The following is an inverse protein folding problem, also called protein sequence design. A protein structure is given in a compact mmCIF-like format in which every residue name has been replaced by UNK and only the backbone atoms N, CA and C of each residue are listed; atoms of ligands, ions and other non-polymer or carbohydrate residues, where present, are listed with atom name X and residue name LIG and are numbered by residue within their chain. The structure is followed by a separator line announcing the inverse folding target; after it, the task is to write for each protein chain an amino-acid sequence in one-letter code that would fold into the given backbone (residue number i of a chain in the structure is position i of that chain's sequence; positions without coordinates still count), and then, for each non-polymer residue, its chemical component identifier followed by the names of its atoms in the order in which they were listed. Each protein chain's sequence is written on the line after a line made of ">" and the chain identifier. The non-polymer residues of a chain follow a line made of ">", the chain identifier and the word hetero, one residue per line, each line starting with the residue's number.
data_IF_425672371687
#
_entry.id   IF_425672371687
#
_cell.length_a   1.000
_cell.length_b   1.000
_cell.length_c   1.000
_cell.angle_alpha   90.00
_cell.angle_beta   90.00
_cell.angle_gamma   90.00
#
_symmetry.space_group_name_H-M   'P 1'
#
loop_
_entity.id
_entity.type
_entity.pdbx_description
1 polymer ?
#
# COMPACT_ATOMS: atom_id res chain seq x y z
N UNK A 1 4.19 26.31 9.28
CA UNK A 1 5.51 25.21 9.14
C UNK A 1 6.45 26.06 9.67
N UNK A 2 7.21 25.56 11.00
CA UNK A 2 8.57 25.98 11.53
C UNK A 2 9.52 26.04 10.65
N UNK A 3 10.66 26.59 10.50
CA UNK A 3 11.66 26.80 10.06
C UNK A 3 12.43 25.51 9.67
N UNK A 4 12.12 25.25 10.91
CA UNK A 4 12.78 23.69 11.01
C UNK A 4 12.41 22.45 9.84
N UNK A 5 10.87 22.49 10.41
CA UNK A 5 10.29 21.66 9.05
C UNK A 5 10.40 22.53 7.54
N UNK A 6 11.20 23.62 7.10
CA UNK A 6 11.10 24.13 6.09
C UNK A 6 12.58 23.40 5.52
N UNK A 7 13.67 23.19 6.31
CA UNK A 7 14.11 22.50 5.79
C UNK A 7 14.84 21.80 5.58
N UNK A 8 13.76 20.68 6.46
CA UNK A 8 13.13 19.14 6.44
C UNK A 8 12.86 18.64 5.12
N UNK A 9 12.25 19.62 4.71
CA UNK A 9 11.18 19.93 3.45
C UNK A 9 12.16 19.55 2.48
N UNK A 10 13.12 21.14 2.52
CA UNK A 10 14.47 20.81 1.54
C UNK A 10 15.30 19.85 1.30
N UNK A 11 15.55 19.19 2.57
CA UNK A 11 16.33 18.25 2.50
C UNK A 11 15.98 16.89 1.68
N UNK A 12 14.61 16.77 2.03
CA UNK A 12 13.57 15.56 1.23
C UNK A 12 13.78 15.62 0.19
N UNK A 13 13.31 17.15 -0.72
CA UNK A 13 13.02 17.34 -2.04
C UNK A 13 14.47 16.38 -2.83
N UNK A 14 15.84 17.33 -2.19
CA UNK A 14 17.00 17.12 -2.56
C UNK A 14 17.24 15.66 -2.42
N UNK A 15 16.85 14.98 -1.65
CA UNK A 15 17.01 13.30 -1.43
C UNK A 15 16.43 12.79 -2.60
N UNK A 16 14.92 12.72 -2.55
CA UNK A 16 14.56 12.07 -3.36
C UNK A 16 15.17 12.37 -4.83
N UNK A 17 15.59 13.95 -5.25
CA UNK A 17 16.12 13.95 -6.47
C UNK A 17 17.62 12.83 -6.87
N UNK A 18 18.53 12.90 -5.57
CA UNK A 18 19.34 12.19 -5.45
C UNK A 18 19.15 10.73 -5.85
N UNK A 19 17.99 9.73 -4.89
CA UNK A 19 17.37 8.90 -5.27
C UNK A 19 17.11 8.27 -6.34
N UNK A 20 16.13 9.22 -6.92
CA UNK A 20 15.82 9.03 -8.45
C UNK A 20 17.02 8.96 -9.52
N UNK A 21 17.76 9.72 -9.23
CA UNK A 21 18.95 9.63 -10.72
C UNK A 21 20.31 8.69 -10.11
N UNK A 22 20.72 8.33 -9.17
CA UNK A 22 21.37 7.25 -8.43
C UNK A 22 21.76 5.94 -7.81
N UNK A 23 19.77 6.07 -7.47
CA UNK A 23 19.49 5.38 -6.45
C UNK A 23 19.74 5.56 -5.00
N UNK A 24 18.73 4.71 -4.02
CA UNK A 24 18.73 5.04 -2.64
C UNK A 24 20.59 4.22 -2.16
N UNK A 25 20.58 3.18 -2.67
CA UNK A 25 21.68 2.43 -2.59
C UNK A 25 23.22 3.49 -2.65
N UNK A 26 23.35 3.83 -3.33
CA UNK A 26 24.54 4.83 -4.12
C UNK A 26 24.70 6.20 -3.78
N UNK A 27 23.85 6.47 -3.67
CA UNK A 27 23.13 7.90 -2.54
C UNK A 27 24.06 7.96 -1.55
N UNK A 28 24.96 9.06 -1.30
CA UNK A 28 25.20 9.55 0.20
C UNK A 28 24.91 10.84 0.54
N UNK A 29 24.61 11.07 1.99
CA UNK A 29 24.45 12.34 2.71
C UNK A 29 25.12 13.78 2.12
N UNK A 30 26.50 13.14 1.73
CA UNK A 30 27.10 14.22 1.25
C UNK A 30 26.50 14.87 -0.15
N UNK A 31 25.86 14.09 -0.99
CA UNK A 31 25.68 14.49 -2.26
C UNK A 31 24.30 15.09 -2.09
N UNK A 32 23.73 14.83 -1.25
CA UNK A 32 22.24 15.44 -0.45
C UNK A 32 22.43 16.65 -0.15
N UNK A 33 23.39 16.86 0.40
CA UNK A 33 23.78 18.02 1.26
C UNK A 33 24.63 18.81 0.23
N UNK A 34 25.11 18.57 -0.82
CA UNK A 34 25.47 19.42 -1.88
C UNK A 34 24.39 19.87 -3.08
N UNK A 35 23.32 18.93 -3.16
CA UNK A 35 22.31 19.44 -3.59
C UNK A 35 21.34 20.68 -3.08
N UNK A 36 21.25 20.05 -1.90
CA UNK A 36 20.50 21.35 -0.62
C UNK A 36 21.31 22.48 -0.63
N UNK A 37 22.68 22.90 -0.69
CA UNK A 37 23.23 23.75 -0.53
C UNK A 37 23.26 23.92 0.80
N UNK A 38 24.01 22.84 1.79
CA UNK A 38 24.04 22.66 3.05
C UNK A 38 25.16 21.94 3.32
N UNK A 39 25.94 22.64 4.14
CA UNK A 39 27.32 21.69 4.71
C UNK A 39 26.79 20.55 5.09
N UNK A 40 27.62 19.16 5.35
CA UNK A 40 27.25 17.86 5.86
C UNK A 40 27.38 18.09 7.43
N UNK A 41 27.81 18.45 7.99
CA UNK A 41 27.37 18.46 9.66
C UNK A 41 26.15 19.18 10.03
N UNK A 42 25.48 20.27 8.95
CA UNK A 42 23.90 20.42 9.34
C UNK A 42 23.47 19.35 8.50
N UNK A 43 23.28 18.32 7.56
CA UNK A 43 22.52 17.36 7.23
C UNK A 43 22.17 16.53 8.59
N UNK A 44 23.66 16.10 8.92
CA UNK A 44 23.98 15.27 10.50
C UNK A 44 22.94 15.66 11.25
N UNK A 45 22.72 16.72 11.49
CA UNK A 45 21.66 17.36 12.66
C UNK A 45 20.45 17.45 12.22
N UNK A 46 19.54 16.78 11.07
CA UNK A 46 18.55 16.50 10.60
C UNK A 46 17.90 14.79 10.75
N UNK A 47 19.67 14.06 10.50
CA UNK A 47 19.43 12.80 10.01
C UNK A 47 20.57 12.03 9.94
N UNK A 48 20.36 10.99 10.57
CA UNK A 48 21.28 10.29 10.87
C UNK A 48 22.30 9.58 9.92
N UNK A 49 21.30 8.93 8.98
CA UNK A 49 21.79 8.13 7.53
C UNK A 49 20.26 8.64 6.51
N UNK A 50 20.20 8.13 5.22
CA UNK A 50 19.79 8.52 3.82
C UNK A 50 18.93 7.86 4.13
N UNK A 51 18.96 6.61 4.77
CA UNK A 51 17.59 5.71 4.83
C UNK A 51 16.10 6.05 6.31
N UNK A 52 16.86 7.24 6.58
CA UNK A 52 15.53 7.95 7.56
C UNK A 52 15.24 8.76 6.83
N UNK A 53 16.06 9.53 5.80
CA UNK A 53 15.09 10.03 5.14
C UNK A 53 14.44 9.99 4.05
N UNK A 54 14.52 8.92 3.59
CA UNK A 54 13.72 7.87 2.46
C UNK A 54 12.97 8.05 3.11
N UNK A 55 12.66 6.96 4.38
CA UNK A 55 11.74 6.48 5.32
C UNK A 55 10.47 7.66 5.62
N UNK A 56 10.96 9.09 5.98
CA UNK A 56 10.48 10.01 6.46
C UNK A 56 9.05 10.63 5.25
N UNK A 57 10.10 10.31 3.82
CA UNK A 57 9.49 11.12 2.67
C UNK A 57 8.24 9.98 2.46
N UNK A 58 9.02 8.86 2.26
CA UNK A 58 8.05 7.95 2.07
C UNK A 58 7.02 7.48 2.83
N UNK A 59 6.68 7.65 3.68
CA UNK A 59 5.60 7.40 4.38
C UNK A 59 4.87 8.97 4.44
N UNK A 60 5.36 10.06 4.63
CA UNK A 60 4.20 11.55 3.87
C UNK A 60 3.71 11.24 2.81
N UNK A 61 4.71 10.96 1.75
CA UNK A 61 3.70 10.77 0.34
C UNK A 61 2.90 9.58 0.76
N UNK A 62 3.08 8.53 0.95
CA UNK A 62 2.27 7.32 1.02
C UNK A 62 1.27 7.68 1.55
N UNK A 63 0.94 8.79 3.17
CA UNK A 63 -0.13 9.17 3.63
C UNK A 63 -1.26 9.98 2.66
N UNK A 64 -0.66 11.25 1.94
CA UNK A 64 -0.96 11.73 0.70
C UNK A 64 -1.68 10.90 -0.36
N UNK A 65 -1.01 9.63 -1.09
CA UNK A 65 -1.39 9.20 -1.59
C UNK A 65 -3.13 8.26 -1.41
N UNK A 66 -2.67 7.50 -0.36
CA UNK A 66 -4.12 6.88 0.39
C UNK A 66 -5.22 7.25 0.13
N UNK A 67 -4.92 8.94 1.06
CA UNK A 67 -6.26 9.55 1.25
C UNK A 67 -6.58 10.06 -0.08
N UNK A 68 -5.78 10.31 -1.36
CA UNK A 68 -6.53 10.62 -2.63
C UNK A 68 -7.32 9.21 -3.29
N UNK A 69 -6.58 7.82 -2.97
CA UNK A 69 -6.92 6.68 -3.33
C UNK A 69 -8.19 6.26 -2.74
N UNK A 70 -8.16 6.33 -1.52
CA UNK A 70 -9.54 6.41 -0.53
C UNK A 70 -10.82 6.75 -1.79
N UNK A 71 -10.73 8.59 -1.38
CA UNK A 71 -11.75 9.24 -2.69
C UNK A 71 -12.12 8.83 -3.69
N UNK A 72 -11.03 8.35 -4.59
CA UNK A 72 -10.85 7.37 -6.15
C UNK A 72 -11.75 6.45 -5.62
N UNK A 73 -11.37 5.51 -4.69
CA UNK A 73 -12.27 3.79 -4.68
C UNK A 73 -13.38 4.17 -4.16
N UNK A 74 -14.21 5.44 -3.55
CA UNK A 74 -15.81 5.39 -3.36
C UNK A 74 -16.66 5.45 -4.48
N UNK A 75 -15.53 6.11 -5.83
CA UNK A 75 -16.80 6.36 -6.93
C UNK A 75 -16.42 5.00 -7.74
N UNK A 76 -15.89 3.97 -7.14
CA UNK A 76 -15.98 2.53 -8.08
C UNK A 76 -17.56 1.94 -7.73
N UNK A 77 -17.70 1.44 -8.89
CA UNK A 77 -19.16 0.57 -8.55
C UNK A 77 -18.79 -0.83 -8.16
N UNK A 78 -19.38 -1.05 -7.05
CA UNK A 78 -19.62 -2.41 -6.82
C UNK A 78 -18.31 -2.45 -5.81
N UNK A 79 -18.68 -3.22 -4.69
CA UNK A 79 -17.48 -3.74 -3.60
C UNK A 79 -16.21 -4.45 -4.36
N UNK A 80 -16.70 -5.51 -4.97
CA UNK A 80 -15.10 -6.10 -5.23
C UNK A 80 -14.40 -5.26 -5.80
N UNK A 81 -15.14 -4.74 -7.05
CA UNK A 81 -14.16 -3.65 -7.90
C UNK A 81 -13.67 -2.66 -6.78
N UNK A 82 -14.34 -1.96 -5.66
CA UNK A 82 -13.59 -1.29 -4.78
C UNK A 82 -12.63 -1.35 -4.28
N UNK A 83 -12.68 -2.83 -3.47
CA UNK A 83 -11.79 -3.11 -3.28
C UNK A 83 -10.62 -3.66 -3.77
N UNK A 84 -10.80 -4.56 -5.23
CA UNK A 84 -9.90 -4.78 -5.93
C UNK A 84 -8.65 -3.59 -6.69
N UNK A 85 -9.67 -2.33 -6.81
CA UNK A 85 -9.28 -0.94 -7.56
C UNK A 85 -8.10 -0.79 -6.34
N UNK A 86 -8.44 -0.91 -4.67
CA UNK A 86 -7.97 -0.07 -3.95
C UNK A 86 -7.06 -1.02 -3.57
N UNK A 87 -6.81 -2.58 -3.13
CA UNK A 87 -5.24 -3.36 -3.34
C UNK A 87 -4.67 -3.19 -4.49
N UNK A 88 -4.88 -3.10 -5.57
CA UNK A 88 -3.91 -3.52 -6.83
C UNK A 88 -3.41 -1.39 -6.53
N UNK A 89 -3.81 -0.48 -6.70
CA UNK A 89 -3.42 0.13 -6.86
C UNK A 89 -2.53 0.97 -5.53
N UNK A 90 -2.90 0.44 -4.14
CA UNK A 90 -1.91 0.45 -2.69
C UNK A 90 -0.71 -0.21 -3.61
N UNK A 91 -0.51 -1.44 -3.95
CA UNK A 91 0.44 -2.41 -4.07
C UNK A 91 1.60 -1.95 -5.63
N UNK A 92 0.74 -0.86 -6.54
CA UNK A 92 1.33 -0.59 -7.68
C UNK A 92 2.32 0.70 -6.83
N UNK A 93 1.30 1.80 -6.26
CA UNK A 93 2.74 2.62 -5.72
C UNK A 93 3.68 2.34 -5.19
N UNK A 94 3.31 1.40 -4.36
CA UNK A 94 4.73 0.83 -3.02
C UNK A 94 5.77 0.25 -4.44
N UNK A 95 5.37 -0.55 -4.88
CA UNK A 95 6.24 -0.81 -6.33
C UNK A 95 7.48 -0.01 -7.08
N UNK A 96 6.01 1.75 -7.46
CA UNK A 96 6.91 2.55 -7.84
C UNK A 96 7.80 3.20 -7.18
N UNK A 97 7.39 3.14 -5.64
CA UNK A 97 8.37 3.71 -5.00
C UNK A 97 9.42 3.18 -4.87
N UNK A 98 10.05 1.98 -4.59
CA UNK A 98 10.95 1.33 -4.84
C UNK A 98 11.95 1.37 -6.04
N UNK A 99 10.98 1.12 -7.16
CA UNK A 99 11.75 1.32 -8.45
C UNK A 99 12.12 2.42 -8.89
N UNK A 100 11.65 3.39 -8.36
CA UNK A 100 11.74 4.96 -8.92
C UNK A 100 13.22 5.08 -8.10
N UNK A 101 13.34 5.05 -6.76
CA UNK A 101 14.42 5.31 -5.68
C UNK A 101 15.62 4.24 -6.46
N UNK A 102 15.71 2.79 -7.02
CA UNK A 102 16.07 1.85 -6.93
C UNK A 102 16.37 1.10 -6.30
N UNK A 103 15.44 0.99 -5.06
CA UNK A 103 15.59 0.46 -3.66
C UNK A 103 15.88 -0.87 -3.98
N UNK A 104 17.56 -1.81 -3.58
CA UNK A 104 17.32 -2.91 -3.75
C UNK A 104 17.07 -3.76 -2.58
N UNK A 105 16.94 -4.95 -2.95
CA UNK A 105 16.01 -5.77 -2.03
C UNK A 105 17.04 -5.86 -0.86
N UNK A 106 18.27 -6.15 -0.43
CA UNK A 106 18.94 -5.82 0.42
C UNK A 106 18.68 -5.11 1.27
N UNK A 107 18.60 -3.52 0.38
CA UNK A 107 18.40 -2.05 1.52
C UNK A 107 17.15 -2.08 1.91
N UNK A 108 15.98 -2.90 1.53
CA UNK A 108 14.66 -2.80 1.47
C UNK A 108 14.32 -3.50 2.77
N UNK A 109 14.96 -5.03 3.16
CA UNK A 109 15.19 -5.67 4.20
C UNK A 109 16.02 -4.85 5.47
N UNK A 110 16.68 -4.35 5.22
CA UNK A 110 17.13 -3.02 7.05
C UNK A 110 15.98 -2.58 6.84
N UNK A 111 15.63 -1.50 5.99
CA UNK A 111 14.45 -0.60 6.15
C UNK A 111 13.23 -0.91 7.04
N UNK A 112 13.11 -2.17 6.77
CA UNK A 112 11.94 -2.94 6.63
C UNK A 112 11.36 -2.41 8.15
N UNK A 113 11.89 -2.91 9.21
CA UNK A 113 11.70 -2.94 10.66
C UNK A 113 10.96 -1.37 10.78
N UNK A 114 11.84 -0.27 10.50
CA UNK A 114 11.74 0.88 10.97
C UNK A 114 10.44 1.22 9.82
N UNK A 115 10.07 1.18 8.75
CA UNK A 115 9.13 1.27 7.87
C UNK A 115 7.61 1.28 8.51
N UNK A 116 7.62 -0.46 9.21
CA UNK A 116 6.37 -1.09 9.65
C UNK A 116 6.56 -0.42 11.04
N UNK A 117 7.62 0.26 11.95
CA UNK A 117 7.08 1.25 12.76
C UNK A 117 6.21 2.39 12.56
N UNK A 118 6.79 3.19 11.40
CA UNK A 118 6.38 4.24 10.80
C UNK A 118 5.20 4.00 10.48
N UNK A 119 5.13 3.15 9.57
CA UNK A 119 3.65 2.66 8.97
C UNK A 119 2.18 1.92 9.74
N UNK A 120 2.48 2.04 10.80
CA UNK A 120 1.20 1.02 11.95
C UNK A 120 0.36 1.87 11.60
N UNK A 121 0.15 3.16 12.22
CA UNK A 121 -0.81 4.19 11.90
C UNK A 121 -1.46 3.78 10.78
N UNK A 122 -1.32 4.47 9.78
CA UNK A 122 -1.51 4.22 8.06
C UNK A 122 -2.61 2.88 7.73
N UNK A 123 -2.15 1.92 8.62
CA UNK A 123 -2.45 0.18 8.20
C UNK A 123 -3.58 0.18 9.03
N UNK A 124 -3.57 1.09 10.19
CA UNK A 124 -4.87 0.99 10.90
C UNK A 124 -6.36 1.55 10.07
N UNK A 125 -5.70 2.73 9.95
CA UNK A 125 -6.59 3.98 8.52
C UNK A 125 -7.34 3.25 7.03
N UNK A 126 -6.15 2.42 6.90
CA UNK A 126 -6.77 1.56 5.41
C UNK A 126 -7.23 0.79 6.17
N UNK A 127 -6.85 -0.42 7.18
CA UNK A 127 -8.53 -1.12 7.49
C UNK A 127 -9.69 -1.04 7.50
N UNK A 128 -9.69 0.37 8.63
CA UNK A 128 -10.85 0.82 9.23
C UNK A 128 -11.23 0.99 7.71
N UNK A 129 -10.41 2.01 6.97
CA UNK A 129 -11.05 2.11 5.41
C UNK A 129 -11.70 0.90 4.86
N UNK A 130 -11.63 0.18 4.51
CA UNK A 130 -11.87 -1.35 3.95
C UNK A 130 -12.63 -1.61 4.69
N UNK A 131 -12.64 -1.63 6.14
CA UNK A 131 -14.21 -2.26 7.15
C UNK A 131 -15.11 -1.34 6.85
N UNK A 132 -15.09 -0.19 6.58
CA UNK A 132 -16.62 0.69 6.55
C UNK A 132 -16.79 0.41 5.09
N UNK A 133 -16.29 0.23 3.92
CA UNK A 133 -16.71 -0.07 3.04
C UNK A 133 -17.38 -1.44 2.56
N UNK A 134 -17.40 -2.32 3.20
CA UNK A 134 -17.39 -3.56 3.44
C UNK A 134 -18.64 -3.58 4.19
N UNK A 135 -19.10 -3.29 5.06
CA UNK A 135 -19.95 -2.85 6.15
C UNK A 135 -21.30 -1.88 4.90
N UNK A 136 -20.80 -0.95 4.57
CA UNK A 136 -21.71 -0.13 3.91
C UNK A 136 -22.11 -1.30 2.95
N UNK A 137 -21.83 -2.40 1.99
CA UNK A 137 -21.89 -3.10 1.06
C UNK A 137 -22.49 -3.98 1.97
N UNK A 138 -23.10 -4.45 3.62
CA UNK A 138 -23.45 -5.47 3.72
C UNK A 138 -24.89 -4.90 4.14
N UNK A 139 -24.94 -3.07 4.19
CA UNK A 139 -25.91 -2.58 4.80
C UNK A 139 -26.91 -2.31 3.39
N UNK A 140 -26.48 -2.11 2.60
CA UNK A 140 -26.94 -2.03 0.95
C UNK A 140 -27.50 -3.12 0.24
N UNK A 141 -27.40 -5.03 1.14
CA UNK A 141 -28.18 -6.12 0.86
C UNK A 141 -26.85 -6.43 -0.50
N UNK A 142 -25.46 -5.71 -0.90
CA UNK A 142 -24.61 -6.44 -1.61
C UNK A 142 -23.57 -7.43 -1.29
N UNK A 143 -23.36 -7.46 -0.36
CA UNK A 143 -22.99 -8.56 1.01
C UNK A 143 -23.77 -9.13 1.28
N UNK A 144 -23.50 -10.59 2.26
CA UNK A 144 -23.86 -11.58 3.33
C UNK A 144 -23.41 -10.65 4.54
N UNK A 145 -24.06 -10.94 5.65
CA UNK A 145 -23.73 -10.27 6.79
C UNK A 145 -22.10 -11.21 7.41
N UNK A 146 -20.83 -10.58 7.45
CA UNK A 146 -19.98 -11.28 7.64
C UNK A 146 -18.66 -10.36 8.40
N UNK A 147 -17.92 -11.08 9.18
CA UNK A 147 -17.34 -9.50 9.99
C UNK A 147 -16.08 -8.48 9.37
N UNK A 148 -16.65 -7.85 8.84
CA UNK A 148 -15.95 -6.82 8.16
C UNK A 148 -14.71 -6.44 8.50
N UNK A 149 -14.25 -6.10 9.77
CA UNK A 149 -13.36 -5.88 10.53
C UNK A 149 -12.05 -7.05 9.64
N UNK A 150 -12.62 -7.97 10.63
CA UNK A 150 -11.80 -9.51 9.88
C UNK A 150 -11.59 -9.71 8.61
N UNK A 151 -12.38 -9.36 7.19
CA UNK A 151 -11.98 -9.32 6.09
C UNK A 151 -10.79 -8.24 5.41
N UNK A 152 -11.20 -7.15 5.93
CA UNK A 152 -10.33 -5.95 5.82
C UNK A 152 -9.02 -6.10 6.30
N UNK A 153 -8.55 -6.85 7.44
CA UNK A 153 -7.49 -6.79 8.03
C UNK A 153 -6.95 -8.10 7.19
N UNK A 154 -7.76 -9.48 7.31
CA UNK A 154 -6.91 -10.31 6.29
C UNK A 154 -6.35 -9.33 4.97
N UNK A 155 -7.10 -8.66 4.44
CA UNK A 155 -6.93 -8.48 2.99
C UNK A 155 -5.74 -7.98 3.23
N UNK A 156 -5.25 -6.54 3.96
CA UNK A 156 -4.35 -5.62 4.20
C UNK A 156 -2.89 -6.82 4.14
N UNK A 157 -3.47 -7.82 5.64
CA UNK A 157 -1.90 -8.60 5.87
C UNK A 157 -2.02 -9.11 4.89
N UNK A 158 -2.52 -9.76 4.38
CA UNK A 158 -2.21 -11.12 2.46
C UNK A 158 -1.58 -10.69 1.68
N UNK A 159 -1.78 -9.03 1.55
CA UNK A 159 -1.33 -8.58 0.52
C UNK A 159 0.15 -8.38 0.86
N UNK A 160 0.33 -7.87 1.98
CA UNK A 160 1.92 -7.43 3.04
C UNK A 160 2.76 -8.55 2.54
N UNK A 161 1.92 -9.72 3.03
CA UNK A 161 2.76 -10.83 3.28
C UNK A 161 2.76 -11.51 1.63
N UNK A 162 2.19 -11.79 1.08
CA UNK A 162 2.71 -11.88 -0.47
C UNK A 162 4.26 -10.88 -1.46
N UNK A 163 3.76 -9.62 -0.84
CA UNK A 163 4.83 -8.83 -1.12
C UNK A 163 6.10 -9.18 -0.56
N UNK A 164 5.88 -9.18 0.25
CA UNK A 164 7.16 -9.74 1.92
C UNK A 164 7.61 -10.86 0.87
N UNK A 165 7.21 -12.46 -0.06
CA UNK A 165 7.76 -13.20 0.17
C UNK A 165 8.18 -12.92 -1.22
N UNK A 166 7.93 -12.29 -2.52
CA UNK A 166 8.74 -11.73 -3.66
C UNK A 166 10.31 -10.91 -3.46
N UNK A 167 9.52 -10.62 -1.94
CA UNK A 167 11.38 -9.43 -1.56
C UNK A 167 12.35 -10.46 -0.99
N UNK A 168 11.77 -11.63 0.23
CA UNK A 168 12.66 -12.50 0.45
C UNK A 168 13.23 -13.36 -0.57
N UNK A 169 12.73 -13.86 -1.45
CA UNK A 169 12.72 -14.62 -2.34
C UNK A 169 14.03 -14.00 -3.66
N UNK A 170 13.79 -12.38 -3.89
CA UNK A 170 14.80 -11.92 -4.44
C UNK A 170 15.77 -11.77 -3.85
N UNK A 171 16.00 -11.54 -2.70
CA UNK A 171 17.15 -11.51 -1.62
C UNK A 171 18.15 -12.58 -1.67
N UNK A 172 17.26 -14.04 -1.71
CA UNK A 172 17.67 -15.44 -1.87
C UNK A 172 18.36 -15.42 -2.63
N UNK A 173 17.88 -14.66 -4.34
CA UNK A 173 18.38 -15.04 -4.97
C UNK A 173 19.64 -14.39 -6.18
N UNK A 174 19.85 -13.27 -5.28
CA UNK A 174 20.31 -11.85 -5.28
C UNK A 174 20.42 -11.13 -6.41
N UNK A 175 19.09 -11.04 -6.63
CA UNK A 175 18.05 -10.30 -7.96
C UNK A 175 18.10 -8.78 -7.67
N UNK A 176 18.61 -8.03 -8.56
CA UNK A 176 18.52 -6.50 -8.13
C UNK A 176 17.05 -5.67 -8.38
N UNK A 177 16.13 -6.76 -8.69
CA UNK A 177 14.83 -6.08 -9.10
C UNK A 177 14.41 -6.79 -8.88
N UNK A 178 13.20 -6.35 -7.74
CA UNK A 178 11.97 -7.61 -7.38
C UNK A 178 10.95 -7.70 -7.98
N UNK A 179 10.64 -8.62 -8.89
CA UNK A 179 9.03 -9.59 -9.48
C UNK A 179 7.96 -9.42 -8.53
N UNK A 180 7.06 -8.39 -8.62
CA UNK A 180 5.53 -8.80 -7.88
C UNK A 180 4.19 -9.31 -9.11
N UNK A 181 4.89 -9.40 -10.12
CA UNK A 181 3.94 -10.64 -10.63
C UNK A 181 2.81 -11.23 -10.55
N UNK A 182 3.65 -12.25 -9.42
CA UNK A 182 2.83 -13.58 -8.82
C UNK A 182 1.83 -12.79 -7.95
N UNK A 183 2.27 -11.83 -6.90
CA UNK A 183 1.68 -11.68 -5.88
C UNK A 183 0.73 -10.86 -6.21
N UNK A 184 0.52 -10.11 -7.24
CA UNK A 184 -0.36 -9.48 -7.70
C UNK A 184 -1.50 -11.00 -8.60
N UNK A 185 -1.12 -11.29 -9.45
CA UNK A 185 -2.10 -12.45 -9.53
C UNK A 185 -2.28 -13.31 -7.88
N UNK A 186 -1.90 -13.83 -7.19
CA UNK A 186 -2.46 -14.42 -5.97
C UNK A 186 -3.40 -13.43 -5.59
N UNK A 187 -2.99 -12.35 -5.04
CA UNK A 187 -4.03 -10.97 -4.58
C UNK A 187 -5.18 -11.07 -5.21
N UNK A 188 -5.08 -10.76 -6.33
CA UNK A 188 -6.75 -11.09 -7.37
C UNK A 188 -7.18 -12.17 -7.11
N UNK A 189 -6.87 -13.43 -7.27
CA UNK A 189 -7.51 -14.55 -7.12
C UNK A 189 -7.90 -14.67 -5.49
N UNK A 190 -7.43 -14.54 -4.81
CA UNK A 190 -7.67 -14.01 -3.75
C UNK A 190 -9.01 -13.40 -3.01
N UNK A 191 -9.05 -11.89 -3.47
CA UNK A 191 -10.03 -11.36 -3.70
C UNK A 191 -11.67 -11.42 -4.33
N UNK A 192 -10.68 -12.59 -5.41
CA UNK A 192 -12.35 -12.79 -6.43
C UNK A 192 -13.09 -14.26 -5.42
N UNK A 193 -12.04 -14.95 -4.57
CA UNK A 193 -12.40 -15.76 -3.76
C UNK A 193 -13.39 -15.64 -2.79
N UNK A 194 -12.65 -14.32 -2.32
CA UNK A 194 -13.44 -14.24 -0.95
C UNK A 194 -15.10 -13.45 -1.42
N UNK A 195 -14.90 -12.62 -2.49
CA UNK A 195 -15.92 -11.49 -2.61
C UNK A 195 -17.08 -12.89 -3.20
N UNK A 196 -16.40 -14.35 -4.09
CA UNK A 196 -17.53 -15.61 -4.16
C UNK A 196 -18.16 -16.12 -3.71
N UNK A 197 -17.47 -15.72 -2.41
CA UNK A 197 -18.18 -16.96 -0.73
C UNK A 197 -19.16 -15.56 -0.11
N UNK A 198 -18.89 -13.74 -0.34
CA UNK A 198 -19.90 -13.28 0.20
C UNK A 198 -20.86 -12.42 -0.77
N UNK A 199 -21.13 -12.46 -1.98
CA UNK A 199 -22.23 -11.80 -3.06
C UNK A 199 -23.41 -13.33 -2.76
N UNK A 200 -24.49 -11.99 -2.65
CA UNK A 200 -26.20 -12.67 -1.87
C UNK A 200 -26.04 -13.75 -3.31
N UNK A 201 -26.15 -15.03 -3.23
CA UNK A 201 -27.09 -15.88 -4.70
C UNK A 201 -27.95 -15.50 -4.86
N UNK A 202 -28.21 -15.10 -6.19
CA UNK A 202 -29.42 -14.63 -7.13
C UNK A 202 -30.44 -15.76 -6.88
N UNK A 203 -30.71 -16.53 -5.97
CA UNK A 203 -31.55 -17.63 -6.06
C UNK A 203 -32.42 -17.58 -4.99
N UNK A 204 -33.46 -16.79 -5.53
CA UNK A 204 -34.87 -17.00 -4.96
C UNK A 204 -36.08 -16.23 -5.59
N UNK A 205 -35.67 -15.89 -6.41
CA UNK A 205 -36.61 -15.83 -7.79
C UNK A 205 -37.66 -16.36 -8.78
N UNK A 206 -37.17 -17.68 -8.73
CA UNK A 206 -37.40 -18.71 -9.57
C UNK A 206 -38.44 -19.12 -9.22
N UNK A 207 -39.13 -19.93 -8.13
CA UNK A 207 -40.12 -20.74 -7.55
C UNK A 207 -41.41 -20.44 -7.00
N UNK A 208 -41.54 -19.15 -7.49
CA UNK A 208 -43.56 -19.12 -6.87
C UNK A 208 -44.42 -19.09 -7.58
N UNK A 209 -44.37 -19.85 -9.12
CA UNK A 209 -45.31 -19.78 -10.22
C UNK A 209 -45.66 -21.45 -10.52
N UNK A 210 -46.28 -22.11 -9.93
CA UNK A 210 -47.24 -23.15 -10.34
C UNK A 210 -47.47 -23.98 -8.98
N UNK A 211 -48.51 -23.49 -8.18
CA UNK A 211 -49.43 -24.17 -7.89
C UNK A 211 -51.17 -24.17 -8.83
N UNK A 212 -51.40 -25.51 -8.74
CA UNK A 212 -52.30 -26.09 -9.81
C UNK A 212 -53.66 -25.70 -8.90
N UNK A 213 -54.70 -25.20 -9.46
CA UNK A 213 -55.81 -24.23 -8.63
C UNK A 213 -56.68 -25.92 -8.44
N UNK A 214 -57.22 -26.03 -7.08
CA UNK A 214 -57.93 -27.51 -7.10
C UNK A 214 -59.26 -27.47 -8.09
N UNK A 215 -59.92 -28.43 -8.16
CA UNK A 215 -60.95 -29.14 -9.06
C UNK A 215 -62.47 -28.69 -7.84
#
# INVERSE_FOLDING_TARGET
>A
MTKKEDVKNKIGKAAMQCFAKFGLDKTTLGDIAKVVGLNKATLYYYYKNKEDIFLEIAVSEGEEYLAKLQQQTIRKKGIENQIWFYMLSRFNYYKNVLNMNRVSAETLNKILPKFFELYDSMMKQEKKFLSQLLEEATKSGELVKANSTKIASTLINLSDALKHSEEQKSILRGEDKIDYTQSITDMKFLVTLIFSGLKKSNQSAGNQKNKPKPK
#
